data_IF_236005281788
#
_entry.id   IF_236005281788
#
_cell.length_a   1.000
_cell.length_b   1.000
_cell.length_c   1.000
_cell.angle_alpha   90.00
_cell.angle_beta   90.00
_cell.angle_gamma   90.00
#
_symmetry.space_group_name_H-M   'P 1'
#
loop_
_entity.id
_entity.type
_entity.pdbx_description
1 polymer ?
#
# COMPACT_ATOMS: atom_id res chain seq x y z
N UNK A 1 -57.69 -23.81 10.35
CA UNK A 1 -56.99 -23.86 11.92
C UNK A 1 -55.81 -24.45 11.61
N UNK A 2 -55.02 -23.42 11.79
CA UNK A 2 -54.13 -23.39 13.27
C UNK A 2 -52.70 -23.87 12.45
N UNK A 3 -51.54 -23.18 12.54
CA UNK A 3 -50.86 -22.56 13.62
C UNK A 3 -49.16 -22.10 13.09
N UNK A 4 -49.07 -20.89 12.76
CA UNK A 4 -48.15 -20.26 13.84
C UNK A 4 -46.20 -20.34 13.41
N UNK A 5 -46.08 -19.26 13.42
CA UNK A 5 -45.14 -18.40 13.11
C UNK A 5 -43.56 -19.54 13.93
N UNK A 6 -42.77 -19.34 13.34
CA UNK A 6 -40.92 -18.76 13.87
C UNK A 6 -40.33 -18.75 12.62
N UNK A 7 -39.19 -17.58 12.15
CA UNK A 7 -37.81 -17.42 12.55
C UNK A 7 -36.71 -18.32 12.90
N UNK A 8 -36.09 -18.88 12.44
CA UNK A 8 -34.70 -18.91 12.47
C UNK A 8 -33.33 -19.13 11.70
N UNK A 9 -32.01 -18.72 10.71
CA UNK A 9 -30.89 -19.40 10.75
C UNK A 9 -30.44 -20.68 11.03
N UNK A 10 -30.29 -21.08 9.58
CA UNK A 10 -29.15 -22.58 9.50
C UNK A 10 -28.17 -21.89 8.39
N UNK A 11 -27.32 -20.75 8.98
CA UNK A 11 -25.73 -21.16 8.78
C UNK A 11 -25.27 -22.29 9.46
N UNK A 12 -24.88 -23.39 9.19
CA UNK A 12 -23.89 -24.39 9.14
C UNK A 12 -23.16 -24.56 9.40
N UNK A 13 -22.42 -24.85 10.42
CA UNK A 13 -21.35 -25.39 10.82
C UNK A 13 -20.14 -25.28 10.10
N UNK A 14 -18.72 -25.18 10.28
CA UNK A 14 -17.97 -25.89 10.62
C UNK A 14 -17.01 -25.34 11.70
N UNK A 15 -17.50 -26.71 13.02
CA UNK A 15 -16.60 -26.78 14.26
C UNK A 15 -15.68 -27.91 13.93
N UNK A 16 -14.72 -27.76 13.78
CA UNK A 16 -13.78 -29.05 14.13
C UNK A 16 -12.47 -28.39 15.40
N UNK A 17 -12.21 -29.27 15.95
CA UNK A 17 -11.38 -28.88 17.24
C UNK A 17 -9.81 -29.53 16.83
N UNK A 18 -9.48 -29.04 17.82
CA UNK A 18 -7.93 -30.03 17.79
C UNK A 18 -7.31 -28.72 18.41
N UNK A 19 -6.62 -29.29 19.95
CA UNK A 19 -5.37 -28.89 20.74
C UNK A 19 -5.31 -27.12 21.38
N UNK A 20 -5.97 -27.87 22.83
CA UNK A 20 -5.65 -26.35 23.94
C UNK A 20 -4.42 -25.96 23.71
N UNK A 21 -4.10 -25.00 22.39
CA UNK A 21 -3.23 -24.42 22.33
C UNK A 21 -3.23 -22.69 23.06
N UNK A 22 -2.82 -22.28 23.50
CA UNK A 22 -3.03 -20.67 23.79
C UNK A 22 -3.42 -19.73 22.26
N UNK A 23 -4.13 -19.89 21.99
CA UNK A 23 -4.64 -19.65 20.43
C UNK A 23 -5.15 -17.82 21.46
N UNK A 24 -4.60 -17.09 20.97
CA UNK A 24 -4.92 -15.18 21.20
C UNK A 24 -5.70 -14.85 20.27
N UNK A 25 -6.83 -14.16 20.23
CA UNK A 25 -7.19 -13.48 18.93
C UNK A 25 -6.37 -12.00 19.40
N UNK A 26 -6.12 -11.80 17.79
CA UNK A 26 -5.66 -10.56 17.48
C UNK A 26 -6.69 -9.89 16.57
N UNK A 27 -6.87 -8.25 16.43
CA UNK A 27 -6.80 -7.37 15.02
C UNK A 27 -5.83 -6.78 15.50
N UNK A 28 -5.27 -6.45 14.07
CA UNK A 28 -4.23 -5.95 13.49
C UNK A 28 -3.82 -5.42 12.07
N UNK A 29 -3.01 -4.56 11.46
CA UNK A 29 -2.64 -4.55 10.02
C UNK A 29 -1.66 -5.07 9.89
N UNK A 30 -1.47 -5.54 8.23
CA UNK A 30 -0.96 -6.08 7.63
C UNK A 30 0.57 -4.98 7.41
N UNK A 31 1.49 -5.10 7.97
CA UNK A 31 2.48 -4.15 8.25
C UNK A 31 3.04 -4.69 6.54
N UNK A 32 3.33 -5.87 5.79
CA UNK A 32 3.96 -5.75 4.34
C UNK A 32 3.52 -7.64 4.52
N UNK A 33 3.43 -8.00 3.07
CA UNK A 33 3.03 -9.41 2.67
C UNK A 33 4.18 -9.53 1.70
N UNK A 34 4.68 -10.40 1.50
CA UNK A 34 5.36 -11.18 0.16
C UNK A 34 4.69 -12.24 -0.26
N UNK A 35 4.10 -12.10 -1.23
CA UNK A 35 3.26 -13.05 -2.13
C UNK A 35 4.57 -14.43 -2.60
N UNK A 36 5.68 -13.85 -3.25
CA UNK A 36 6.67 -14.64 -3.82
C UNK A 36 7.24 -15.55 -3.22
N UNK A 37 7.43 -14.80 -1.68
CA UNK A 37 8.21 -16.07 -0.55
C UNK A 37 7.04 -16.82 0.24
N UNK A 38 5.55 -16.14 0.31
CA UNK A 38 4.38 -16.61 0.77
C UNK A 38 4.89 -16.17 2.23
N UNK A 39 5.02 -15.48 2.81
CA UNK A 39 5.29 -15.09 4.20
C UNK A 39 5.25 -13.36 4.51
N UNK A 40 4.34 -12.68 5.70
CA UNK A 40 3.97 -11.26 6.16
C UNK A 40 4.71 -10.92 7.42
N UNK A 41 3.79 -9.69 8.05
CA UNK A 41 3.87 -9.96 9.43
C UNK A 41 2.50 -8.66 9.49
N UNK A 42 2.03 -9.17 10.72
CA UNK A 42 0.69 -8.42 11.14
C UNK A 42 0.74 -7.40 12.11
N UNK A 43 1.30 -6.63 12.43
CA UNK A 43 1.22 -5.55 13.55
C UNK A 43 -0.45 -5.03 14.55
N UNK A 44 -0.28 -5.91 15.62
CA UNK A 44 -1.17 -6.21 16.45
C UNK A 44 -1.93 -4.93 17.11
N UNK A 45 -2.97 -4.36 16.91
CA UNK A 45 -3.65 -3.18 17.90
C UNK A 45 -3.01 -2.84 19.27
N UNK A 46 -3.04 -4.23 20.12
CA UNK A 46 -3.05 -4.74 21.49
C UNK A 46 -1.49 -3.66 21.90
N UNK A 47 -0.56 -3.17 20.51
CA UNK A 47 1.07 -3.58 20.86
C UNK A 47 1.39 -4.57 21.22
N UNK A 48 0.92 -5.96 21.12
CA UNK A 48 1.94 -7.18 20.87
C UNK A 48 3.26 -6.59 19.78
N UNK A 49 3.97 -7.98 19.98
CA UNK A 49 4.90 -8.41 19.28
C UNK A 49 4.51 -8.21 17.58
N UNK A 50 4.91 -7.87 16.57
CA UNK A 50 4.82 -8.40 15.37
C UNK A 50 4.39 -9.73 15.04
N UNK A 51 3.29 -10.07 14.48
CA UNK A 51 3.49 -11.71 14.44
C UNK A 51 3.64 -12.05 13.14
N UNK A 52 3.55 -13.32 12.86
CA UNK A 52 4.51 -13.70 11.29
C UNK A 52 2.95 -14.70 10.97
N UNK A 53 2.80 -14.27 9.84
CA UNK A 53 1.87 -14.62 8.97
C UNK A 53 2.42 -15.68 7.60
N UNK A 54 1.95 -16.63 7.62
CA UNK A 54 1.93 -17.26 6.71
C UNK A 54 1.04 -17.39 5.44
N UNK A 55 1.26 -17.41 4.05
CA UNK A 55 0.60 -17.96 2.94
C UNK A 55 -0.78 -18.83 3.27
N UNK A 56 -0.01 -20.04 3.77
CA UNK A 56 -1.01 -21.30 4.04
C UNK A 56 -2.20 -21.22 5.37
N UNK A 57 -2.11 -19.97 5.88
CA UNK A 57 -3.05 -19.79 6.71
C UNK A 57 -4.03 -18.91 6.34
N UNK A 58 -4.02 -18.10 4.95
CA UNK A 58 -4.35 -17.52 4.04
C UNK A 58 -5.62 -18.29 3.10
N UNK A 59 -4.35 -19.15 2.51
CA UNK A 59 -4.90 -20.17 1.14
C UNK A 59 -6.06 -21.21 2.08
N UNK A 60 -6.23 -20.99 3.29
CA UNK A 60 -6.85 -22.43 4.00
C UNK A 60 -8.61 -21.49 4.07
N UNK A 61 -8.54 -20.12 3.84
CA UNK A 61 -9.62 -19.32 3.73
C UNK A 61 -10.60 -18.37 2.53
N UNK A 62 -9.44 -19.13 1.58
CA UNK A 62 -9.47 -18.61 0.28
C UNK A 62 -9.31 -17.61 -0.28
N UNK A 63 -8.13 -16.79 1.01
CA UNK A 63 -7.76 -15.80 0.40
C UNK A 63 -6.29 -16.18 -0.21
N UNK A 64 -5.93 -15.60 -1.49
CA UNK A 64 -5.05 -15.36 -2.40
C UNK A 64 -3.87 -14.83 -2.26
N UNK A 65 -3.90 -13.37 -1.84
CA UNK A 65 -3.03 -12.85 -1.55
C UNK A 65 -4.17 -11.22 -0.39
N UNK A 66 -3.11 -10.50 0.40
CA UNK A 66 -3.69 -9.49 1.46
C UNK A 66 -2.52 -8.52 1.38
N UNK A 67 -3.13 -7.28 0.72
CA UNK A 67 -2.78 -6.10 1.05
C UNK A 67 -1.95 -5.41 2.25
N UNK A 68 -1.00 -4.46 1.80
CA UNK A 68 0.01 -4.11 2.88
C UNK A 68 -1.39 -2.83 3.54
N UNK A 69 -1.67 -2.75 4.94
CA UNK A 69 -2.48 -1.93 5.41
C UNK A 69 -3.78 -2.80 5.60
N UNK A 70 -4.27 -4.05 5.06
CA UNK A 70 -5.13 -4.78 5.52
C UNK A 70 -5.81 -5.23 6.79
N UNK A 71 -7.02 -4.94 7.25
CA UNK A 71 -7.02 -4.98 8.50
C UNK A 71 -7.24 -6.61 8.87
N UNK A 72 -6.63 -7.10 9.54
CA UNK A 72 -7.33 -8.77 9.91
C UNK A 72 -7.31 -8.88 11.53
N UNK A 73 -8.04 -9.76 11.71
CA UNK A 73 -8.66 -10.41 12.62
C UNK A 73 -8.11 -12.10 12.54
N UNK A 74 -7.15 -12.35 13.66
CA UNK A 74 -6.18 -13.43 13.53
C UNK A 74 -6.05 -13.88 14.65
N UNK A 75 -6.22 -15.45 14.93
CA UNK A 75 -6.28 -16.15 16.21
C UNK A 75 -4.20 -16.48 15.56
N UNK A 76 -3.42 -16.13 16.99
CA UNK A 76 -2.17 -16.46 16.89
C UNK A 76 -1.42 -17.27 18.05
N UNK A 77 -0.48 -17.84 17.89
CA UNK A 77 0.25 -18.84 18.87
C UNK A 77 1.07 -18.36 18.96
N UNK A 78 1.74 -18.54 21.01
CA UNK A 78 2.88 -18.28 20.72
C UNK A 78 3.75 -19.37 20.16
N UNK A 79 4.98 -19.22 19.93
CA UNK A 79 5.61 -20.24 19.29
C UNK A 79 7.64 -19.21 19.93
N UNK A 80 8.72 -20.31 19.70
CA UNK A 80 9.68 -19.97 20.09
C UNK A 80 10.51 -18.62 19.73
N UNK A 81 9.95 -18.41 18.14
CA UNK A 81 10.52 -17.19 17.79
C UNK A 81 9.68 -15.89 17.70
N UNK A 82 8.24 -16.17 18.67
CA UNK A 82 7.59 -15.16 18.42
C UNK A 82 5.80 -15.46 17.91
N UNK A 83 5.29 -14.53 18.15
CA UNK A 83 3.69 -15.02 17.72
C UNK A 83 3.53 -15.25 15.96
N UNK A 84 2.87 -16.54 16.27
CA UNK A 84 2.34 -17.04 14.55
C UNK A 84 1.01 -17.13 14.59
N UNK A 85 0.75 -16.39 12.88
CA UNK A 85 -0.68 -16.47 12.89
C UNK A 85 -1.23 -17.92 12.65
N UNK A 86 -2.28 -18.43 13.35
CA UNK A 86 -2.74 -19.47 13.13
C UNK A 86 -3.86 -20.25 12.30
N UNK A 87 -4.55 -18.74 12.56
CA UNK A 87 -6.09 -18.72 11.38
C UNK A 87 -6.21 -17.08 11.23
N UNK A 88 -6.80 -17.32 9.93
CA UNK A 88 -6.98 -15.51 9.83
C UNK A 88 -8.79 -15.64 10.21
N UNK A 89 -9.69 -15.13 11.00
CA UNK A 89 -10.62 -15.83 11.78
C UNK A 89 -12.04 -14.47 10.79
N UNK A 90 -11.27 -12.97 10.62
CA UNK A 90 -11.67 -12.30 9.46
C UNK A 90 -10.80 -11.36 9.05
N UNK A 91 -11.08 -11.64 7.80
CA UNK A 91 -10.39 -10.80 7.16
C UNK A 91 -11.09 -9.36 6.18
N UNK A 92 -10.90 -8.35 6.56
CA UNK A 92 -12.23 -7.17 6.45
C UNK A 92 -11.08 -6.24 5.07
N UNK A 93 -11.60 -7.31 4.19
CA UNK A 93 -11.42 -6.68 2.86
C UNK A 93 -12.78 -5.84 2.30
N UNK A 94 -13.70 -5.47 3.43
CA UNK A 94 -14.65 -4.64 2.97
C UNK A 94 -14.68 -3.09 4.09
N UNK A 95 -13.40 -3.22 4.28
CA UNK A 95 -12.55 -1.57 5.41
C UNK A 95 -11.20 -1.64 3.89
N UNK A 96 -11.86 -2.26 2.76
CA UNK A 96 -10.96 -1.35 0.98
C UNK A 96 -11.91 -0.24 1.25
N UNK A 97 -11.25 0.79 1.48
CA UNK A 97 -12.25 2.43 1.31
C UNK A 97 -12.01 2.04 -0.02
N UNK A 98 -13.28 1.80 -0.63
CA UNK A 98 -13.23 2.51 -1.96
C UNK A 98 -12.56 3.74 -2.53
N UNK A 99 -11.65 3.60 -3.39
CA UNK A 99 -10.91 4.96 -3.13
C UNK A 99 -12.08 6.16 -3.99
N UNK A 100 -13.53 5.52 -4.57
CA UNK A 100 -14.52 6.66 -4.92
C UNK A 100 -15.55 6.90 -3.36
N UNK A 101 -15.20 6.76 -2.90
CA UNK A 101 -16.35 7.04 -1.66
C UNK A 101 -16.04 7.40 -0.04
N UNK A 102 -13.99 7.98 -0.43
CA UNK A 102 -13.73 8.72 0.62
C UNK A 102 -13.90 10.46 0.09
N UNK A 103 -14.75 11.15 0.32
CA UNK A 103 -14.57 12.70 -0.45
C UNK A 103 -13.16 12.85 -0.73
N UNK A 104 -12.15 12.98 -1.76
CA UNK A 104 -10.77 12.57 -1.64
C UNK A 104 -10.48 12.96 -0.75
N UNK A 105 -9.26 12.17 0.18
CA UNK A 105 -8.24 12.79 1.29
C UNK A 105 -7.38 13.97 0.18
N UNK A 106 -7.93 15.30 1.06
CA UNK A 106 -7.17 16.57 0.16
C UNK A 106 -6.18 16.73 0.97
N UNK A 107 -5.75 15.69 0.29
CA UNK A 107 -3.92 15.57 -0.08
C UNK A 107 -3.86 15.34 -1.62
N UNK A 108 -4.87 16.13 -1.93
CA UNK A 108 -4.22 17.35 -3.04
C UNK A 108 -3.17 18.22 -2.32
N UNK A 109 -1.72 17.73 -2.59
CA UNK A 109 -0.93 18.14 -1.69
C UNK A 109 -0.79 19.15 -2.72
N UNK A 110 -0.95 20.48 -2.46
CA UNK A 110 -1.56 21.85 -3.11
C UNK A 110 0.12 22.09 -2.62
N UNK A 111 1.06 21.39 -3.67
CA UNK A 111 2.52 22.46 -3.21
C UNK A 111 2.45 23.08 -4.22
N UNK A 112 1.91 24.54 -3.74
CA UNK A 112 2.12 25.81 -4.67
C UNK A 112 3.46 25.82 -5.49
N UNK A 113 3.08 26.07 -6.91
CA UNK A 113 5.02 25.98 -6.98
C UNK A 113 5.63 27.17 -7.24
N UNK A 114 6.09 27.09 -6.15
CA UNK A 114 7.01 28.20 -5.70
C UNK A 114 8.18 28.41 -7.44
N UNK A 115 8.43 27.18 -7.75
CA UNK A 115 9.63 26.99 -9.04
C UNK A 115 8.66 26.86 -10.52
N UNK A 116 9.36 27.86 -11.72
CA UNK A 116 8.96 27.91 -12.89
C UNK A 116 8.94 26.31 -12.86
N UNK A 117 8.70 25.61 -14.60
CA UNK A 117 8.90 24.32 -15.11
C UNK A 117 10.60 24.47 -15.15
N UNK A 118 11.08 23.66 -14.47
CA UNK A 118 12.46 23.22 -14.34
C UNK A 118 13.20 21.76 -14.90
N UNK A 119 14.31 21.52 -15.39
CA UNK A 119 14.52 20.46 -16.40
C UNK A 119 15.21 19.68 -14.81
N UNK A 120 14.71 18.47 -14.99
CA UNK A 120 15.60 17.81 -13.48
C UNK A 120 15.91 16.34 -13.98
N UNK A 121 17.06 15.71 -13.17
CA UNK A 121 17.38 14.23 -13.56
C UNK A 121 16.59 13.78 -12.72
N UNK A 122 16.09 12.20 -13.18
CA UNK A 122 15.97 11.64 -12.01
C UNK A 122 17.24 10.81 -11.18
N UNK A 123 17.41 11.12 -10.31
CA UNK A 123 18.21 10.48 -9.28
C UNK A 123 17.66 8.82 -9.22
N UNK A 124 16.83 8.85 -8.73
CA UNK A 124 16.61 7.26 -8.66
C UNK A 124 14.88 7.14 -8.24
N UNK A 125 14.31 6.52 -9.07
CA UNK A 125 12.92 6.29 -8.55
C UNK A 125 12.46 4.55 -8.49
N UNK A 126 11.62 4.64 -7.24
CA UNK A 126 11.39 2.92 -6.94
C UNK A 126 10.01 2.46 -6.91
N UNK A 127 9.56 2.15 -8.73
CA UNK A 127 8.13 1.86 -8.90
C UNK A 127 7.44 0.96 -7.94
N UNK A 128 8.18 0.28 -7.38
CA UNK A 128 7.43 -0.83 -5.89
C UNK A 128 6.95 0.08 -4.63
N UNK A 129 7.60 0.63 -4.16
CA UNK A 129 7.18 1.96 -2.88
C UNK A 129 6.49 3.07 -3.40
N UNK A 130 7.00 3.28 -4.58
CA UNK A 130 5.39 4.46 -5.58
C UNK A 130 6.47 5.66 -5.51
N UNK A 131 7.50 6.01 -5.42
CA UNK A 131 8.14 7.20 -4.95
C UNK A 131 9.42 7.39 -5.88
N UNK A 132 9.97 8.38 -6.10
CA UNK A 132 11.28 8.75 -6.22
C UNK A 132 12.09 9.90 -6.22
N UNK A 133 13.37 10.36 -6.42
CA UNK A 133 13.62 11.51 -6.31
C UNK A 133 14.08 12.36 -7.36
N UNK A 134 14.41 13.32 -7.72
CA UNK A 134 15.04 14.09 -9.11
C UNK A 134 16.24 15.03 -8.38
N UNK A 135 16.56 15.52 -9.19
CA UNK A 135 17.86 16.67 -8.74
C UNK A 135 17.90 17.54 -9.94
N UNK A 136 18.30 18.62 -9.13
CA UNK A 136 18.90 19.98 -10.46
C UNK A 136 20.14 19.50 -11.18
N UNK A 137 20.95 19.10 -10.19
CA UNK A 137 22.80 19.14 -10.46
C UNK A 137 22.84 18.89 -9.19
N UNK A 138 24.75 19.21 -9.61
CA UNK A 138 25.33 18.71 -7.93
C UNK A 138 25.34 19.86 -7.28
N UNK A 139 24.88 20.05 -5.90
CA UNK A 139 24.83 21.07 -4.76
C UNK A 139 23.20 21.58 -4.74
N UNK A 140 22.28 21.08 -5.45
CA UNK A 140 20.84 21.62 -5.06
C UNK A 140 19.81 20.79 -4.14
N UNK A 141 19.12 20.91 -4.03
CA UNK A 141 18.66 19.86 -3.02
C UNK A 141 17.49 18.68 -3.81
N UNK A 142 17.18 17.91 -3.21
CA UNK A 142 16.76 17.11 -3.96
C UNK A 142 14.88 16.87 -4.15
N UNK A 143 14.43 16.57 -5.48
CA UNK A 143 13.04 16.92 -5.39
C UNK A 143 12.27 15.63 -5.33
N UNK A 144 11.37 15.45 -3.93
CA UNK A 144 11.01 14.49 -3.77
C UNK A 144 9.64 14.40 -4.94
N UNK A 145 9.38 13.39 -5.45
CA UNK A 145 8.34 13.27 -6.82
C UNK A 145 7.78 11.60 -5.73
N UNK A 146 6.30 11.56 -6.48
CA UNK A 146 5.54 10.57 -6.45
C UNK A 146 4.35 10.04 -6.98
N UNK A 147 4.52 8.48 -7.28
CA UNK A 147 3.87 7.66 -8.23
C UNK A 147 2.53 8.28 -8.71
N UNK A 148 1.86 9.11 -7.51
CA UNK A 148 0.46 9.91 -7.95
C UNK A 148 0.64 10.82 -8.96
N UNK A 149 1.83 11.63 -8.53
CA UNK A 149 2.24 12.93 -9.39
C UNK A 149 2.40 12.28 -11.38
N UNK A 150 3.03 11.07 -11.22
CA UNK A 150 3.79 11.17 -12.53
C UNK A 150 2.26 10.21 -13.27
N UNK A 151 1.34 9.31 -12.58
CA UNK A 151 -0.34 9.14 -13.49
C UNK A 151 -0.70 10.05 -13.05
N UNK A 152 -1.22 11.25 -12.39
CA UNK A 152 -1.66 12.25 -12.66
C UNK A 152 -1.25 12.97 -14.11
N UNK A 153 0.04 13.26 -14.38
CA UNK A 153 0.38 13.52 -15.76
C UNK A 153 0.81 12.88 -16.87
N UNK A 154 0.15 11.45 -16.40
CA UNK A 154 0.54 10.16 -17.84
C UNK A 154 1.45 9.85 -17.89
N UNK A 155 2.48 9.93 -17.01
CA UNK A 155 3.45 8.57 -16.79
C UNK A 155 3.34 7.94 -15.89
N UNK A 156 4.04 6.83 -16.21
CA UNK A 156 4.32 5.24 -15.67
C UNK A 156 4.75 5.04 -15.08
N UNK A 157 6.06 5.60 -15.30
CA UNK A 157 7.43 5.20 -14.72
C UNK A 157 8.83 6.20 -14.62
N UNK A 158 9.71 6.44 -14.23
CA UNK A 158 10.81 7.37 -14.42
C UNK A 158 11.94 5.85 -14.08
N UNK A 159 12.75 6.32 -14.91
CA UNK A 159 14.49 5.66 -15.13
C UNK A 159 15.16 7.17 -14.74
N UNK A 160 16.40 6.41 -13.93
CA UNK A 160 17.78 6.71 -13.49
C UNK A 160 18.04 7.32 -14.41
N UNK A 161 19.07 8.90 -14.14
CA UNK A 161 19.49 9.62 -15.18
C UNK A 161 18.01 10.19 -16.18
N UNK A 162 17.34 9.69 -16.04
CA UNK A 162 16.19 10.36 -17.78
C UNK A 162 16.08 12.02 -16.92
N UNK A 163 15.91 12.94 -18.17
CA UNK A 163 15.50 14.28 -17.86
C UNK A 163 14.26 14.26 -18.13
N UNK A 164 13.64 15.08 -16.86
CA UNK A 164 11.97 15.47 -16.58
C UNK A 164 12.09 16.89 -16.49
N UNK A 165 11.08 17.52 -17.25
CA UNK A 165 10.31 18.79 -16.79
C UNK A 165 9.70 18.48 -15.95
N UNK A 166 9.74 19.50 -13.97
CA UNK A 166 8.70 19.51 -13.29
C UNK A 166 8.82 20.60 -12.68
N UNK A 167 7.59 21.11 -12.48
CA UNK A 167 7.18 22.03 -11.22
C UNK A 167 7.54 21.24 -9.80
N UNK A 168 8.51 22.14 -8.76
CA UNK A 168 8.09 21.60 -7.20
C UNK A 168 7.85 23.10 -6.26
N UNK A 169 7.93 22.79 -5.51
CA UNK A 169 7.81 23.89 -4.09
C UNK A 169 7.72 23.21 -3.02
N UNK A 170 7.08 24.18 -1.78
CA UNK A 170 7.96 23.56 -0.32
C UNK A 170 6.64 22.71 0.11
N UNK A 171 7.32 20.98 0.01
CA UNK A 171 6.54 20.28 0.99
C UNK A 171 7.23 19.95 2.35
N UNK A 172 6.38 18.71 2.91
CA UNK A 172 6.48 18.69 4.50
C UNK A 172 7.44 17.71 4.36
N UNK A 173 8.66 17.14 3.58
CA UNK A 173 10.31 16.82 3.59
C UNK A 173 11.03 17.61 2.68
N UNK A 174 10.93 18.69 2.26
CA UNK A 174 11.65 19.59 1.08
C UNK A 174 10.97 19.49 -0.07
N UNK A 175 11.54 20.29 -0.65
CA UNK A 175 10.84 20.16 -2.14
C UNK A 175 10.41 19.22 -2.87
N UNK A 176 9.11 19.52 -3.02
CA UNK A 176 8.13 18.26 -3.95
C UNK A 176 7.50 18.60 -5.27
N UNK A 177 7.74 17.88 -6.09
CA UNK A 177 7.79 17.79 -6.97
C UNK A 177 5.77 17.87 -7.37
N UNK A 178 5.44 19.22 -7.90
CA UNK A 178 3.56 19.79 -7.68
C UNK A 178 3.13 19.20 -9.46
N UNK A 179 4.29 19.09 -10.22
CA UNK A 179 3.95 18.98 -11.34
C UNK A 179 5.07 18.11 -12.56
N UNK A 180 4.81 17.15 -13.82
CA UNK A 180 5.91 16.56 -14.01
C UNK A 180 5.50 16.50 -15.62
N UNK A 181 6.32 16.70 -16.88
CA UNK A 181 5.94 16.08 -18.15
C UNK A 181 7.33 15.65 -18.46
N UNK A 182 7.25 14.62 -19.43
CA UNK A 182 8.46 14.20 -20.06
C UNK A 182 9.51 15.44 -20.76
N UNK A 183 10.96 15.50 -20.91
CA UNK A 183 11.47 16.43 -21.80
C UNK A 183 11.39 15.41 -23.22
N UNK A 184 10.22 15.38 -23.72
CA UNK A 184 10.05 15.54 -24.98
C UNK A 184 10.70 16.69 -25.85
N UNK A 185 12.10 16.37 -27.02
CA UNK A 185 12.40 17.17 -27.70
C UNK A 185 11.62 16.81 -28.62
N UNK A 186 10.91 18.39 -28.91
CA UNK A 186 10.52 18.72 -30.26
C UNK A 186 11.12 17.83 -31.07
N UNK A 187 10.62 17.07 -32.34
CA UNK A 187 11.09 16.45 -33.34
C UNK A 187 11.71 17.76 -34.12
N UNK A 188 12.84 18.27 -33.99
CA UNK A 188 13.61 19.49 -34.91
C UNK A 188 13.55 19.18 -35.71
N UNK A 189 13.09 19.23 -36.98
CA UNK A 189 13.49 19.02 -38.17
C UNK A 189 14.58 18.67 -38.87
N UNK A 190 14.70 17.19 -38.91
CA UNK A 190 15.80 16.86 -39.66
C UNK A 190 15.51 17.06 -41.14
N UNK A 191 15.69 18.24 -41.87
CA UNK A 191 16.38 18.36 -42.78
C UNK A 191 17.36 17.42 -43.66
N UNK A 192 16.75 16.57 -44.43
CA UNK A 192 17.76 15.38 -45.19
C UNK A 192 16.56 15.58 -46.68
#
# INVERSE_FOLDING_TARGET
MTDRISTKDVAQHDEQGGDAVDLIEITGVIKWFDVAKGFGFIVPDNGMQDVLVHVTCLRRDGHQTVLEGTRVVALIQRRERGYQAFRILSMDQSTAVHPSQMPPVKTHVQVTPSSGLERVLVKWFNRTKGFGFLTRGEGTEDIFIHMETLRRFGLTELRPGQVVLVRFGDGEKGLMAAEIHPDNPLPGNRAH
#
